data_IF_263445617079
#
_entry.id   IF_263445617079
#
_cell.length_a   1.000
_cell.length_b   1.000
_cell.length_c   1.000
_cell.angle_alpha   90.00
_cell.angle_beta   90.00
_cell.angle_gamma   90.00
#
_symmetry.space_group_name_H-M   'P 1'
#
loop_
_entity.id
_entity.type
_entity.pdbx_description
1 polymer ?
#
# COMPACT_ATOMS: atom_id res chain seq x y z
N UNK A 1 47.66 33.23 -0.51
CA UNK A 1 46.48 34.10 -0.13
C UNK A 1 45.31 33.04 -0.54
N UNK A 2 44.64 33.27 1.00
CA UNK A 2 43.23 32.79 1.32
C UNK A 2 42.94 31.45 0.75
N UNK A 3 43.14 30.32 1.70
CA UNK A 3 42.09 29.58 2.61
C UNK A 3 40.87 30.24 3.53
N UNK A 4 39.77 30.14 3.32
CA UNK A 4 38.61 30.66 3.51
C UNK A 4 37.53 31.62 2.73
N UNK A 5 36.73 31.05 2.47
CA UNK A 5 35.20 31.47 2.32
C UNK A 5 34.25 30.84 1.47
N UNK A 6 34.29 29.84 1.27
CA UNK A 6 32.90 29.14 0.49
C UNK A 6 32.51 27.53 1.72
N UNK A 7 32.91 27.27 2.97
CA UNK A 7 32.73 26.77 3.68
C UNK A 7 32.30 27.34 5.06
N UNK A 8 31.11 28.65 4.69
CA UNK A 8 30.73 29.24 6.21
C UNK A 8 29.56 29.86 5.45
N UNK A 9 27.99 29.04 5.98
CA UNK A 9 27.02 29.92 4.95
C UNK A 9 25.90 29.34 4.89
N UNK A 10 25.77 28.58 5.71
CA UNK A 10 24.05 28.09 5.94
C UNK A 10 24.58 26.81 7.09
N UNK A 11 25.15 26.72 8.08
CA UNK A 11 24.40 26.81 9.23
C UNK A 11 23.08 26.54 9.41
N UNK A 12 22.49 25.23 9.34
CA UNK A 12 21.99 24.87 10.89
C UNK A 12 21.00 25.62 11.31
N UNK A 13 19.47 25.09 10.44
CA UNK A 13 18.28 24.65 11.61
C UNK A 13 17.64 23.47 10.34
N UNK A 14 18.34 22.33 10.03
CA UNK A 14 16.83 21.57 9.93
C UNK A 14 17.73 19.84 10.69
N UNK A 15 17.99 20.07 11.52
CA UNK A 15 18.21 19.24 12.80
C UNK A 15 17.07 19.37 13.88
N UNK A 16 16.11 19.33 12.98
CA UNK A 16 14.57 19.34 13.64
C UNK A 16 15.13 17.83 14.24
N UNK A 17 15.24 17.87 15.38
CA UNK A 17 14.87 16.84 16.50
C UNK A 17 13.65 16.43 16.04
N UNK A 18 13.76 14.99 15.02
CA UNK A 18 12.80 13.61 15.13
C UNK A 18 13.65 13.04 16.02
N UNK A 19 13.01 13.37 17.51
CA UNK A 19 12.80 12.42 18.81
C UNK A 19 12.50 11.44 18.31
N UNK A 20 13.42 9.99 18.40
CA UNK A 20 12.85 8.74 17.98
C UNK A 20 12.15 8.25 19.16
N UNK A 21 10.91 8.84 19.15
CA UNK A 21 9.38 8.34 19.50
C UNK A 21 9.60 7.09 18.62
N UNK A 22 9.46 5.93 19.40
CA UNK A 22 9.44 4.43 19.32
C UNK A 22 7.97 5.02 18.87
N UNK A 23 6.87 5.82 17.97
CA UNK A 23 5.64 4.99 17.53
C UNK A 23 5.53 3.94 17.57
N UNK A 24 5.07 3.11 18.41
CA UNK A 24 4.69 1.92 17.88
C UNK A 24 3.18 2.17 16.38
N UNK A 25 4.27 1.79 15.82
CA UNK A 25 3.48 2.29 14.49
C UNK A 25 2.59 0.88 14.15
N UNK A 26 1.59 1.54 13.41
CA UNK A 26 0.04 0.28 13.79
C UNK A 26 0.01 -0.47 12.79
N UNK A 27 0.38 -1.84 12.88
CA UNK A 27 0.49 -2.42 11.62
C UNK A 27 -1.11 -3.32 11.38
N UNK A 28 -1.30 -3.20 10.46
CA UNK A 28 -2.02 -3.74 9.65
C UNK A 28 -1.87 -4.60 8.59
N UNK A 29 -3.33 -6.03 9.02
CA UNK A 29 -3.24 -7.04 8.15
C UNK A 29 -3.60 -6.63 6.76
N UNK A 30 -3.57 -6.27 5.89
CA UNK A 30 -4.18 -6.34 4.37
C UNK A 30 -4.51 -7.32 3.88
N UNK A 31 -6.12 -7.91 3.60
CA UNK A 31 -6.38 -9.03 3.01
C UNK A 31 -7.23 -8.97 1.66
N UNK A 32 -6.63 -9.44 0.30
CA UNK A 32 -7.20 -9.05 -0.82
C UNK A 32 -7.72 -10.59 -0.91
N UNK A 33 -9.41 -10.22 -1.46
CA UNK A 33 -10.10 -11.41 -2.02
C UNK A 33 -10.54 -11.03 -3.46
N UNK A 34 -10.13 -12.02 -4.32
CA UNK A 34 -10.32 -11.82 -5.73
C UNK A 34 -11.17 -13.37 -5.90
N UNK A 35 -12.25 -12.79 -6.79
CA UNK A 35 -13.28 -13.79 -7.57
C UNK A 35 -13.48 -13.31 -8.99
N UNK A 36 -12.95 -14.43 -9.36
CA UNK A 36 -12.91 -14.82 -11.12
C UNK A 36 -14.61 -15.70 -11.70
N UNK A 37 -14.99 -14.82 -12.67
CA UNK A 37 -16.35 -15.82 -12.84
C UNK A 37 -16.28 -15.82 -14.53
N UNK A 38 -16.11 -16.90 -15.33
CA UNK A 38 -16.38 -16.85 -16.27
C UNK A 38 -17.66 -17.23 -16.94
N UNK A 39 -18.18 -16.99 -18.20
CA UNK A 39 -19.43 -17.12 -17.85
C UNK A 39 -20.02 -18.52 -18.71
N UNK A 40 -19.07 -19.22 -19.19
CA UNK A 40 -18.68 -20.77 -19.52
C UNK A 40 -19.40 -22.03 -17.64
N UNK A 41 -19.45 -20.93 -16.84
CA UNK A 41 -19.44 -21.44 -15.41
C UNK A 41 -18.33 -21.47 -14.62
N UNK A 42 -17.36 -21.57 -15.01
CA UNK A 42 -15.98 -21.47 -14.05
C UNK A 42 -16.23 -20.57 -12.96
N UNK A 43 -15.31 -20.91 -11.89
CA UNK A 43 -15.21 -19.76 -11.02
C UNK A 43 -13.86 -20.05 -10.40
N UNK A 44 -13.70 -19.37 -9.75
CA UNK A 44 -12.54 -19.44 -8.60
C UNK A 44 -11.90 -18.23 -7.75
N UNK A 45 -11.88 -18.46 -6.26
CA UNK A 45 -11.49 -17.40 -5.64
C UNK A 45 -10.03 -17.99 -4.68
N UNK A 46 -9.64 -16.42 -4.89
CA UNK A 46 -7.95 -16.87 -4.40
C UNK A 46 -8.15 -15.48 -3.09
N UNK A 47 -7.32 -15.51 -2.44
CA UNK A 47 -7.21 -14.79 -1.12
C UNK A 47 -5.75 -14.40 -0.77
N UNK A 48 -5.13 -13.27 -0.43
CA UNK A 48 -4.00 -13.17 -0.51
C UNK A 48 -3.63 -11.82 0.65
N UNK A 49 -2.71 -12.24 1.77
CA UNK A 49 -2.32 -11.58 3.09
C UNK A 49 -1.28 -11.05 2.83
N UNK A 50 -1.20 -9.69 3.30
CA UNK A 50 -0.24 -8.87 2.99
C UNK A 50 0.03 -8.02 4.74
N UNK A 51 1.01 -8.04 5.20
CA UNK A 51 1.26 -7.60 6.41
C UNK A 51 1.40 -5.78 5.65
N UNK A 52 0.85 -4.54 6.49
CA UNK A 52 1.99 -2.83 5.89
C UNK A 52 2.17 -2.54 7.98
N UNK A 53 3.37 -2.54 8.33
CA UNK A 53 3.34 -1.61 9.75
C UNK A 53 4.11 -0.67 8.22
N UNK A 54 4.45 0.39 9.79
CA UNK A 54 4.78 1.36 9.09
C UNK A 54 4.54 2.57 8.53
N UNK A 55 2.90 2.44 8.01
CA UNK A 55 2.67 3.28 7.21
C UNK A 55 1.45 4.17 7.83
N UNK A 56 1.54 5.46 7.34
CA UNK A 56 -0.19 5.64 7.97
C UNK A 56 -1.29 5.44 7.23
N UNK A 57 -2.28 5.93 7.91
CA UNK A 57 -3.47 5.21 7.79
C UNK A 57 -4.06 5.68 6.26
N UNK A 58 -3.83 7.04 5.88
CA UNK A 58 -3.90 7.24 4.58
C UNK A 58 -2.86 6.55 3.25
N UNK A 59 -1.82 6.40 3.58
CA UNK A 59 -0.99 4.95 3.04
C UNK A 59 -1.81 3.67 2.91
N UNK A 60 -2.87 3.25 4.20
CA UNK A 60 -3.42 1.84 4.18
C UNK A 60 -4.76 2.26 3.18
N UNK A 61 -5.28 3.44 3.81
CA UNK A 61 -6.69 3.65 2.47
C UNK A 61 -6.36 3.59 1.33
N UNK A 62 -4.86 4.13 0.34
CA UNK A 62 -3.97 4.16 -0.58
C UNK A 62 -4.23 2.71 -1.11
N UNK A 63 -3.93 1.80 -0.64
CA UNK A 63 -3.77 0.58 -0.47
C UNK A 63 -4.93 -0.32 -0.75
N UNK A 64 -5.86 0.32 0.24
CA UNK A 64 -7.28 -0.60 -0.29
C UNK A 64 -8.00 -0.16 -1.11
N UNK A 65 -7.96 1.40 -1.66
CA UNK A 65 -8.60 1.43 -2.72
C UNK A 65 -7.65 0.61 -4.41
N UNK A 66 -6.15 0.93 -4.22
CA UNK A 66 -5.44 -0.01 -5.17
C UNK A 66 -5.69 -1.35 -5.64
N UNK A 67 -6.10 -1.98 -3.85
CA UNK A 67 -6.49 -3.43 -3.98
C UNK A 67 -7.84 -3.62 -4.62
N UNK A 68 -8.90 -2.78 -4.13
CA UNK A 68 -10.28 -2.87 -4.51
C UNK A 68 -10.37 -2.75 -5.63
N UNK A 69 -10.90 -3.59 -7.01
CA UNK A 69 -11.06 -3.38 -8.60
C UNK A 69 -12.35 -4.27 -9.11
N UNK A 70 -13.56 -3.80 -9.76
CA UNK A 70 -13.81 -4.39 -11.07
C UNK A 70 -13.72 -4.34 -12.29
N UNK A 71 -13.07 -5.82 -13.05
CA UNK A 71 -12.80 -5.68 -14.06
C UNK A 71 -13.65 -6.61 -15.10
N UNK A 72 -14.20 -6.73 -16.14
CA UNK A 72 -14.46 -7.43 -17.21
C UNK A 72 -13.88 -7.25 -18.58
N UNK A 73 -13.60 -8.81 -19.17
CA UNK A 73 -12.37 -9.03 -19.77
C UNK A 73 -12.79 -10.24 -20.68
N UNK A 74 -12.33 -10.30 -21.92
CA UNK A 74 -12.41 -11.77 -22.73
C UNK A 74 -10.98 -12.41 -22.89
N UNK A 75 -11.05 -13.43 -22.41
CA UNK A 75 -9.77 -14.44 -22.60
C UNK A 75 -10.37 -15.84 -23.14
N UNK A 76 -9.49 -16.14 -24.55
CA UNK A 76 -10.07 -17.33 -25.23
C UNK A 76 -11.61 -17.42 -25.69
N UNK A 77 -12.22 -16.08 -25.71
CA UNK A 77 -13.92 -16.09 -26.20
C UNK A 77 -14.47 -16.22 -25.09
N UNK A 78 -14.07 -16.42 -23.86
CA UNK A 78 -14.96 -16.53 -22.27
C UNK A 78 -15.03 -15.31 -22.19
N UNK A 79 -16.45 -14.88 -21.61
CA UNK A 79 -16.58 -13.51 -20.98
C UNK A 79 -16.33 -13.53 -19.37
N UNK A 80 -15.43 -13.01 -18.57
CA UNK A 80 -14.51 -13.41 -17.48
C UNK A 80 -14.74 -11.62 -16.68
N UNK A 81 -15.85 -12.19 -15.29
CA UNK A 81 -15.73 -11.04 -14.66
C UNK A 81 -14.88 -10.96 -12.86
N UNK A 82 -13.86 -10.06 -13.09
CA UNK A 82 -12.99 -10.19 -12.18
C UNK A 82 -13.15 -9.24 -11.06
N UNK A 83 -13.51 -9.60 -9.77
CA UNK A 83 -13.81 -8.51 -8.88
C UNK A 83 -13.07 -8.88 -7.71
N UNK A 84 -12.12 -7.66 -7.13
CA UNK A 84 -10.74 -8.31 -6.08
C UNK A 84 -11.18 -6.76 -5.09
N UNK A 85 -11.32 -7.06 -3.71
CA UNK A 85 -11.85 -6.51 -2.84
C UNK A 85 -10.56 -6.20 -1.63
N UNK A 86 -10.05 -5.09 -0.95
CA UNK A 86 -8.95 -5.76 -0.13
C UNK A 86 -9.29 -4.76 1.08
N UNK A 87 -8.93 -5.56 2.46
CA UNK A 87 -9.63 -4.93 3.30
C UNK A 87 -8.00 -4.80 4.19
N UNK A 88 -7.62 -3.92 5.27
CA UNK A 88 -7.00 -3.58 5.77
C UNK A 88 -7.34 -3.60 7.39
N UNK A 89 -6.96 -4.32 8.03
CA UNK A 89 -7.50 -4.58 9.63
C UNK A 89 -6.06 -4.19 10.50
N UNK A 90 -6.22 -3.19 11.46
CA UNK A 90 -5.25 -3.06 12.67
C UNK A 90 -5.01 -4.12 13.24
N UNK A 91 -3.85 -4.43 13.35
CA UNK A 91 -3.79 -5.58 14.11
C UNK A 91 -2.81 -4.92 15.91
N UNK A 92 -3.70 -5.25 16.66
CA UNK A 92 -3.29 -4.65 17.89
C UNK A 92 -2.70 -5.81 18.92
#
# INVERSE_FOLDING_TARGET
MNIKRIVLGAFLVFAISTSFSCKKTACYSCVTETNVIGDDGSSEKTTVSIPACDQTKEQIKMKEEAGTYKRTYTESGIKIDEDAKTTCTEVK
#
